data_IF_316460276004
#
_entry.id   IF_316460276004
#
_cell.length_a   1.000
_cell.length_b   1.000
_cell.length_c   1.000
_cell.angle_alpha   90.00
_cell.angle_beta   90.00
_cell.angle_gamma   90.00
#
_symmetry.space_group_name_H-M   'P 1'
#
loop_
_entity.id
_entity.type
_entity.pdbx_description
1 polymer ?
#
# COMPACT_ATOMS: atom_id res chain seq x y z
N UNK A 1 50.16 -34.90 18.35
CA UNK A 1 49.00 -33.90 18.47
C UNK A 1 48.94 -32.15 18.37
N UNK A 2 50.68 -31.71 17.74
CA UNK A 2 50.03 -30.44 16.91
C UNK A 2 49.31 -30.38 15.63
N UNK A 3 49.98 -31.77 14.68
CA UNK A 3 49.93 -31.70 13.10
C UNK A 3 47.83 -31.60 13.08
N UNK A 4 47.51 -32.27 14.07
CA UNK A 4 46.06 -32.32 13.88
C UNK A 4 45.44 -31.45 13.52
N UNK A 5 45.82 -30.11 14.96
CA UNK A 5 45.31 -29.16 15.16
C UNK A 5 45.26 -27.79 13.58
N UNK A 6 47.00 -27.96 13.26
CA UNK A 6 47.06 -27.17 11.93
C UNK A 6 45.86 -27.52 11.15
N UNK A 7 46.02 -28.71 10.35
CA UNK A 7 45.00 -29.47 9.53
C UNK A 7 43.65 -28.94 10.06
N UNK A 8 43.15 -28.90 11.18
CA UNK A 8 41.91 -28.64 11.46
C UNK A 8 41.20 -27.11 11.51
N UNK A 9 42.23 -26.63 11.82
CA UNK A 9 42.73 -24.70 11.46
C UNK A 9 42.44 -24.55 10.05
N UNK A 10 43.43 -25.03 8.99
CA UNK A 10 43.09 -24.65 7.84
C UNK A 10 41.72 -25.42 6.88
N UNK A 11 41.14 -26.35 7.80
CA UNK A 11 39.87 -26.77 6.76
C UNK A 11 38.76 -25.39 7.46
N UNK A 12 38.95 -25.73 8.49
CA UNK A 12 37.55 -24.68 9.17
C UNK A 12 37.82 -23.45 8.30
N UNK A 13 39.17 -22.84 8.17
CA UNK A 13 39.55 -21.52 7.43
C UNK A 13 39.11 -21.58 5.89
N UNK A 14 38.73 -22.57 5.10
CA UNK A 14 39.10 -23.14 3.28
C UNK A 14 37.11 -22.96 3.76
N UNK A 15 36.42 -23.94 4.46
CA UNK A 15 35.23 -24.09 4.31
C UNK A 15 34.48 -23.16 5.29
N UNK A 16 34.83 -22.90 5.64
CA UNK A 16 34.52 -21.83 7.17
C UNK A 16 33.59 -20.13 6.08
N UNK A 17 34.85 -19.63 5.30
CA UNK A 17 34.46 -19.09 4.23
C UNK A 17 33.66 -19.21 2.97
N UNK A 18 33.88 -20.40 2.78
CA UNK A 18 32.35 -20.95 2.23
C UNK A 18 31.05 -20.95 2.44
N UNK A 19 30.87 -21.47 3.46
CA UNK A 19 29.73 -21.70 4.33
C UNK A 19 29.38 -20.25 4.53
N UNK A 20 30.03 -19.26 5.31
CA UNK A 20 29.47 -17.87 5.31
C UNK A 20 28.91 -17.28 4.08
N UNK A 21 29.62 -17.18 2.90
CA UNK A 21 29.40 -17.48 1.39
C UNK A 21 27.99 -17.57 0.67
N UNK A 22 28.07 -19.13 1.80
CA UNK A 22 26.63 -19.38 1.04
C UNK A 22 25.50 -19.08 1.65
N UNK A 23 25.59 -18.90 3.08
CA UNK A 23 24.84 -18.24 3.95
C UNK A 23 24.33 -16.88 3.02
N UNK A 24 25.13 -16.05 3.28
CA UNK A 24 24.85 -14.58 2.61
C UNK A 24 24.13 -14.98 1.18
N UNK A 25 24.87 -15.44 0.07
CA UNK A 25 24.13 -16.01 -0.61
C UNK A 25 22.46 -16.26 -1.00
N UNK A 26 22.27 -17.19 -0.04
CA UNK A 26 21.24 -17.62 0.53
C UNK A 26 20.22 -16.85 1.14
N UNK A 27 20.88 -15.78 2.00
CA UNK A 27 19.67 -14.81 2.53
C UNK A 27 19.53 -13.37 1.95
N UNK A 28 20.41 -13.38 0.90
CA UNK A 28 20.20 -12.32 -0.10
C UNK A 28 18.73 -12.53 -1.24
N UNK A 29 19.04 -14.17 -1.57
CA UNK A 29 18.11 -14.74 -2.53
C UNK A 29 16.42 -14.68 -1.84
N UNK A 30 16.34 -15.02 -0.86
CA UNK A 30 15.66 -15.19 0.05
C UNK A 30 14.65 -13.25 0.13
N UNK A 31 15.53 -12.52 0.70
CA UNK A 31 15.14 -10.74 0.75
C UNK A 31 15.35 -10.38 -0.94
N UNK A 32 14.97 -10.86 -1.96
CA UNK A 32 14.95 -11.14 -2.97
C UNK A 32 13.90 -11.42 -3.46
N UNK A 33 13.33 -12.51 -3.01
CA UNK A 33 12.28 -13.23 -3.26
C UNK A 33 11.17 -12.50 -2.91
N UNK A 34 11.32 -12.31 -1.51
CA UNK A 34 10.16 -11.85 -0.93
C UNK A 34 10.06 -9.99 -1.01
N UNK A 35 11.32 -9.37 -1.61
CA UNK A 35 10.81 -7.70 -2.09
C UNK A 35 10.29 -8.16 -3.63
N UNK A 36 10.27 -9.07 -4.23
CA UNK A 36 9.47 -9.25 -5.34
C UNK A 36 8.41 -10.25 -5.42
N UNK A 37 7.70 -10.39 -4.24
CA UNK A 37 6.28 -10.77 -3.82
C UNK A 37 5.60 -9.84 -3.05
N UNK A 38 5.94 -8.49 -2.53
CA UNK A 38 5.43 -7.58 -2.41
C UNK A 38 5.60 -6.61 -3.60
N UNK A 39 6.33 -6.98 -4.19
CA UNK A 39 6.28 -5.63 -6.00
C UNK A 39 4.85 -6.23 -5.98
N UNK A 40 4.53 -7.73 -6.69
CA UNK A 40 3.98 -7.78 -6.74
C UNK A 40 2.89 -8.10 -6.49
N UNK A 41 2.20 -8.28 -5.30
CA UNK A 41 1.21 -8.04 -4.73
C UNK A 41 0.52 -6.48 -4.17
N UNK A 42 1.51 -5.64 -4.08
CA UNK A 42 1.12 -3.80 -4.13
C UNK A 42 0.86 -3.79 -5.62
N UNK A 43 1.54 -4.23 -6.65
CA UNK A 43 1.02 -3.89 -8.44
C UNK A 43 -0.28 -4.54 -8.90
N UNK A 44 -0.46 -5.95 -7.86
CA UNK A 44 -1.96 -6.66 -8.52
C UNK A 44 -3.22 -6.18 -7.28
N UNK A 45 -2.75 -5.46 -6.38
CA UNK A 45 -3.68 -4.81 -5.27
C UNK A 45 -4.18 -3.70 -6.09
N UNK A 46 -2.80 -2.28 -7.12
CA UNK A 46 -3.64 -1.50 -7.61
C UNK A 46 -4.08 -1.87 -8.50
N UNK A 47 -3.94 -2.57 -9.55
CA UNK A 47 -4.62 -3.15 -10.49
C UNK A 47 -6.24 -3.50 -10.79
N UNK A 48 -5.68 -4.24 -9.52
CA UNK A 48 -7.43 -5.02 -8.62
C UNK A 48 -8.46 -3.62 -8.19
N UNK A 49 -7.93 -3.00 -7.60
CA UNK A 49 -8.67 -2.00 -7.06
C UNK A 49 -8.82 -0.95 -8.37
N UNK A 50 -8.04 -0.59 -9.06
CA UNK A 50 -8.39 0.29 -10.26
C UNK A 50 -9.45 -0.50 -11.06
N UNK A 51 -9.55 -1.84 -10.97
CA UNK A 51 -10.49 -2.76 -12.13
C UNK A 51 -11.96 -2.87 -12.03
N UNK A 52 -11.69 -2.58 -10.48
CA UNK A 52 -13.09 -2.80 -9.85
C UNK A 52 -13.90 -1.36 -9.70
N UNK A 53 -12.78 -0.32 -9.27
CA UNK A 53 -13.36 1.26 -9.94
C UNK A 53 -14.24 0.89 -11.28
N UNK A 54 -13.58 0.32 -11.94
CA UNK A 54 -13.93 0.59 -13.67
C UNK A 54 -14.82 0.50 -13.72
N UNK A 55 -15.33 -1.25 -13.74
CA UNK A 55 -16.35 -1.92 -13.23
C UNK A 55 -17.43 -1.18 -12.67
N UNK A 56 -17.25 -0.38 -11.33
CA UNK A 56 -18.20 0.57 -10.63
C UNK A 56 -18.72 1.25 -11.46
N UNK A 57 -17.73 2.59 -11.96
CA UNK A 57 -18.47 3.64 -12.90
C UNK A 57 -18.49 2.98 -13.99
N UNK A 58 -18.77 1.75 -14.70
CA UNK A 58 -18.95 0.83 -16.23
C UNK A 58 -20.52 1.30 -15.90
N UNK A 59 -20.78 0.42 -14.44
CA UNK A 59 -22.01 -0.12 -14.32
C UNK A 59 -23.23 0.88 -14.04
N UNK A 60 -23.28 1.89 -14.55
CA UNK A 60 -23.92 2.55 -14.36
C UNK A 60 -24.62 2.99 -12.90
N UNK A 61 -24.00 2.42 -11.73
CA UNK A 61 -24.36 3.29 -10.35
C UNK A 61 -24.07 4.82 -10.08
N UNK A 62 -24.90 5.35 -9.35
CA UNK A 62 -25.07 6.39 -9.25
C UNK A 62 -23.68 7.06 -8.24
N UNK A 63 -22.86 7.34 -8.83
CA UNK A 63 -21.68 7.62 -7.89
C UNK A 63 -21.48 8.91 -7.65
N UNK A 64 -22.59 9.69 -7.08
CA UNK A 64 -22.40 10.93 -7.11
C UNK A 64 -21.81 11.18 -5.26
N UNK A 65 -21.50 12.30 -5.30
CA UNK A 65 -21.19 12.89 -4.08
C UNK A 65 -22.47 12.72 -3.15
N UNK A 66 -23.56 13.27 -3.33
CA UNK A 66 -25.07 13.31 -2.45
C UNK A 66 -25.39 11.60 -2.52
N UNK A 67 -25.48 10.61 -3.75
CA UNK A 67 -26.03 9.22 -3.24
C UNK A 67 -24.95 8.58 -2.46
N UNK A 68 -23.33 8.62 -2.39
CA UNK A 68 -22.98 8.39 -1.21
C UNK A 68 -22.68 9.10 -0.34
N UNK A 69 -22.91 10.07 0.61
CA UNK A 69 -22.79 10.45 1.26
C UNK A 69 -24.29 9.99 1.93
N UNK A 70 -24.65 9.86 1.07
CA UNK A 70 -27.03 9.37 2.13
C UNK A 70 -26.52 7.74 2.29
N UNK A 71 -25.75 6.76 1.36
CA UNK A 71 -25.85 5.78 1.14
C UNK A 71 -24.78 5.09 2.74
N UNK A 72 -23.86 6.26 2.92
CA UNK A 72 -22.44 6.03 4.17
C UNK A 72 -23.83 6.35 5.16
N UNK A 73 -23.97 7.55 5.22
CA UNK A 73 -25.10 7.95 6.25
C UNK A 73 -25.90 7.24 6.90
N UNK A 74 -26.65 6.32 5.51
CA UNK A 74 -27.47 5.55 6.10
C UNK A 74 -26.84 4.06 6.73
N UNK A 75 -25.68 3.96 6.76
CA UNK A 75 -25.07 2.61 6.89
C UNK A 75 -24.35 2.66 8.34
N UNK A 76 -24.45 4.05 8.75
CA UNK A 76 -23.89 4.51 10.42
C UNK A 76 -22.72 4.50 10.26
N UNK A 77 -21.88 5.15 9.07
CA UNK A 77 -20.60 5.46 8.74
C UNK A 77 -19.91 6.91 8.94
N UNK A 78 -19.15 7.37 9.89
CA UNK A 78 -19.02 8.72 9.79
C UNK A 78 -18.80 9.27 8.76
N UNK A 79 -19.42 10.34 8.15
CA UNK A 79 -19.06 11.16 7.02
C UNK A 79 -19.26 12.12 7.12
N UNK A 80 -18.22 12.93 6.77
CA UNK A 80 -18.11 14.75 6.79
C UNK A 80 -17.31 15.11 5.42
N UNK A 81 -17.87 16.05 4.93
CA UNK A 81 -17.38 16.91 3.90
C UNK A 81 -15.87 17.56 4.17
N UNK A 82 -15.09 17.37 3.76
CA UNK A 82 -13.74 18.22 3.79
C UNK A 82 -13.28 19.21 3.05
N UNK A 83 -13.22 20.38 3.72
CA UNK A 83 -12.12 21.46 2.97
C UNK A 83 -11.20 21.50 2.17
N UNK A 84 -10.27 22.38 1.69
CA UNK A 84 -8.93 21.86 0.91
C UNK A 84 -7.99 22.73 2.11
N UNK A 85 -8.08 23.00 3.02
CA UNK A 85 -7.81 23.17 4.02
C UNK A 85 -7.31 22.08 5.08
N UNK A 86 -8.33 21.45 4.90
CA UNK A 86 -8.30 20.53 6.05
C UNK A 86 -7.74 19.02 5.22
N UNK A 87 -7.80 19.15 4.20
CA UNK A 87 -6.95 17.94 3.25
C UNK A 87 -5.23 18.38 3.02
N UNK A 88 -4.59 19.70 3.24
CA UNK A 88 -3.63 20.34 2.86
C UNK A 88 -3.19 20.12 1.67
N UNK A 89 -4.30 20.35 0.71
CA UNK A 89 -4.51 20.25 -0.74
C UNK A 89 -5.15 21.40 -1.78
N UNK A 90 -4.92 21.71 -2.88
CA UNK A 90 -5.71 22.61 -3.46
C UNK A 90 -6.30 21.74 -3.92
N UNK A 91 -7.84 21.94 -3.40
CA UNK A 91 -8.75 21.10 -4.04
C UNK A 91 -9.40 22.06 -5.61
N UNK A 92 -9.22 21.97 -6.36
CA UNK A 92 -10.15 22.57 -7.54
C UNK A 92 -11.39 23.30 -7.72
N UNK A 93 -12.02 24.69 -8.19
CA UNK A 93 -13.23 24.80 -7.71
C UNK A 93 -14.28 23.81 -7.86
N UNK A 94 -14.35 22.90 -8.33
CA UNK A 94 -15.11 21.96 -8.73
C UNK A 94 -15.24 20.60 -8.55
N UNK A 95 -13.99 20.48 -7.42
CA UNK A 95 -13.56 19.27 -6.88
C UNK A 95 -13.97 19.55 -5.08
N UNK A 96 -14.90 18.55 -4.60
CA UNK A 96 -15.48 18.05 -3.32
C UNK A 96 -14.85 16.94 -2.72
N UNK A 97 -14.47 16.85 -1.42
CA UNK A 97 -13.70 16.25 -1.07
C UNK A 97 -14.89 15.40 0.29
N UNK A 98 -15.00 13.99 0.47
CA UNK A 98 -15.50 13.62 1.61
C UNK A 98 -14.76 12.81 2.41
N UNK A 99 -14.91 12.47 3.82
CA UNK A 99 -14.23 11.40 4.54
C UNK A 99 -15.53 10.83 5.06
N UNK A 100 -15.21 9.08 4.97
CA UNK A 100 -15.94 8.11 4.71
C UNK A 100 -14.51 7.44 5.90
N UNK A 101 -14.99 7.38 7.34
CA UNK A 101 -14.26 7.10 8.33
C UNK A 101 -13.25 7.36 8.31
N UNK A 102 -11.91 6.37 8.07
CA UNK A 102 -10.18 6.86 7.68
C UNK A 102 -10.42 6.90 6.25
N UNK A 103 -11.28 6.59 5.53
CA UNK A 103 -11.31 7.26 3.69
C UNK A 103 -11.61 8.56 3.41
N UNK A 104 -10.85 9.34 2.23
CA UNK A 104 -10.81 10.19 1.72
C UNK A 104 -11.28 10.02 0.30
N UNK A 105 -13.01 10.30 -0.44
CA UNK A 105 -13.41 10.26 -1.79
C UNK A 105 -13.19 11.54 -2.10
N UNK A 106 -12.48 11.69 -3.80
CA UNK A 106 -12.52 13.10 -4.13
C UNK A 106 -13.58 13.04 -5.25
N UNK A 107 -14.41 13.92 -5.50
CA UNK A 107 -14.82 14.52 -6.60
C UNK A 107 -14.99 14.82 -7.48
N UNK A 108 -14.85 15.14 -8.78
CA UNK A 108 -15.04 15.98 -9.48
C UNK A 108 -16.33 16.69 -10.48
N UNK A 109 -16.65 17.89 -10.42
CA UNK A 109 -18.24 17.95 -11.32
C UNK A 109 -19.45 16.82 -10.37
N UNK A 110 -19.66 16.79 -9.31
CA UNK A 110 -20.22 15.57 -8.78
C UNK A 110 -20.15 14.14 -8.64
N UNK A 111 -18.95 13.60 -9.70
CA UNK A 111 -18.70 12.20 -9.94
C UNK A 111 -17.92 11.85 -9.33
N UNK A 112 -17.40 10.86 -8.72
CA UNK A 112 -16.31 10.18 -8.18
C UNK A 112 -15.29 9.98 -8.96
N UNK A 113 -14.19 10.79 -8.79
CA UNK A 113 -12.78 11.06 -9.34
C UNK A 113 -11.48 9.90 -8.60
N UNK A 114 -12.25 9.84 -7.22
CA UNK A 114 -10.76 8.86 -6.44
C UNK A 114 -10.73 8.82 -5.01
N UNK A 115 -10.02 7.85 -4.79
CA UNK A 115 -10.32 7.88 -3.18
C UNK A 115 -8.70 8.03 -2.77
N UNK A 116 -8.53 8.52 -1.75
CA UNK A 116 -7.39 8.35 -0.98
C UNK A 116 -7.61 7.93 0.77
N UNK A 117 -6.58 6.61 0.67
CA UNK A 117 -6.91 6.14 2.26
C UNK A 117 -6.39 6.97 3.11
N UNK A 118 -6.56 7.08 4.43
CA UNK A 118 -5.43 7.86 5.34
C UNK A 118 -4.94 6.91 5.69
N UNK A 119 -3.64 6.91 5.96
CA UNK A 119 -2.85 5.77 6.50
C UNK A 119 -2.70 5.98 8.53
N UNK A 120 -2.60 5.57 9.20
CA UNK A 120 -2.67 5.69 10.86
C UNK A 120 -1.84 6.76 10.74
N UNK A 121 -0.37 6.45 10.40
CA UNK A 121 0.90 7.37 10.25
C UNK A 121 0.89 9.05 9.42
N UNK A 122 -0.36 9.33 8.64
CA UNK A 122 -0.30 10.30 8.01
C UNK A 122 -1.11 11.30 8.48
N UNK A 123 -1.58 10.94 9.92
CA UNK A 123 -2.52 11.86 10.78
C UNK A 123 -1.20 12.67 11.63
N UNK A 124 -0.05 12.77 11.12
CA UNK A 124 0.76 13.60 12.45
C UNK A 124 0.16 14.76 12.70
N UNK A 125 0.09 15.25 14.17
CA UNK A 125 0.38 16.29 14.44
C UNK A 125 1.98 16.40 14.78
#
# INVERSE_FOLDING_TARGET
MRVSYLRMKLWVRKYGVLLVLLISLAGNLVLFLWGKYWKEALVNQVVSTYEVEQIFLGSGVDASFENIYRVASKRGEFVREMSSAELNMELGEQTRALKVNDTILLFFENRYAGSKSIHPNDGGW
#
